data_IF_826730143514
#
_entry.id   IF_826730143514
#
_cell.length_a   1.000
_cell.length_b   1.000
_cell.length_c   1.000
_cell.angle_alpha   90.00
_cell.angle_beta   90.00
_cell.angle_gamma   90.00
#
_symmetry.space_group_name_H-M   'P 1'
#
loop_
_entity.id
_entity.type
_entity.pdbx_description
1 polymer ?
#
# COMPACT_ATOMS: atom_id res chain seq x y z
N UNK A 1 2.79 -10.38 -1.48
CA UNK A 1 4.20 -10.58 -2.28
C UNK A 1 5.02 -9.93 -1.46
N UNK A 2 4.52 -8.58 -0.86
CA UNK A 2 6.06 -7.84 0.44
C UNK A 2 5.80 -8.36 1.58
N UNK A 3 4.24 -7.94 2.01
CA UNK A 3 4.07 -8.08 3.43
C UNK A 3 4.06 -9.84 3.96
N UNK A 4 3.47 -10.42 2.90
CA UNK A 4 3.26 -12.24 3.47
C UNK A 4 5.23 -12.70 3.71
N UNK A 5 6.04 -11.67 3.17
CA UNK A 5 7.47 -12.20 3.43
C UNK A 5 8.01 -11.46 4.58
N UNK A 6 7.36 -10.05 4.55
CA UNK A 6 7.93 -9.63 5.86
C UNK A 6 7.47 -10.35 7.35
N UNK A 7 5.87 -10.92 7.49
CA UNK A 7 5.47 -11.62 7.80
C UNK A 7 5.80 -12.67 9.20
N UNK A 8 6.84 -12.88 8.34
CA UNK A 8 7.94 -14.55 7.99
C UNK A 8 9.03 -14.16 8.94
N UNK A 9 9.49 -12.83 9.05
CA UNK A 9 11.06 -12.21 9.38
C UNK A 9 11.32 -10.59 10.15
N UNK A 10 9.98 -10.32 10.28
CA UNK A 10 9.97 -9.26 11.35
C UNK A 10 8.66 -9.89 12.42
N UNK A 11 9.26 -8.75 13.22
CA UNK A 11 8.43 -9.21 15.03
C UNK A 11 7.29 -8.28 15.06
N UNK A 12 7.44 -7.28 14.19
CA UNK A 12 6.28 -6.20 14.35
C UNK A 12 5.13 -6.69 13.37
N UNK A 13 3.82 -7.26 13.77
CA UNK A 13 2.58 -7.41 13.47
C UNK A 13 1.65 -6.72 13.21
N UNK A 14 1.72 -5.67 14.54
CA UNK A 14 1.17 -4.35 14.46
C UNK A 14 1.26 -3.42 13.04
N UNK A 15 2.67 -2.96 13.03
CA UNK A 15 2.90 -2.45 11.62
C UNK A 15 2.57 -3.16 10.23
N UNK A 16 1.91 -4.20 10.41
CA UNK A 16 1.91 -5.03 9.14
C UNK A 16 0.49 -5.36 9.04
N UNK A 17 -0.07 -5.18 9.94
CA UNK A 17 -1.79 -5.55 10.10
C UNK A 17 -2.30 -3.84 10.14
N UNK A 18 -1.94 -2.40 10.56
CA UNK A 18 -2.03 -1.52 9.81
C UNK A 18 -1.93 -1.05 8.54
N UNK A 19 -1.40 -1.49 7.88
CA UNK A 19 -0.59 -1.51 6.32
C UNK A 19 -1.80 -2.10 5.57
N UNK A 20 -2.27 -3.28 6.34
CA UNK A 20 -3.79 -4.41 5.56
C UNK A 20 -4.67 -3.33 5.74
N UNK A 21 -5.18 -3.02 7.06
CA UNK A 21 -6.25 -1.55 7.27
C UNK A 21 -6.37 -0.70 6.28
N UNK A 22 -5.14 0.00 6.56
CA UNK A 22 -5.38 1.20 5.44
C UNK A 22 -5.29 1.22 4.20
N UNK A 23 -5.12 0.29 3.35
CA UNK A 23 -5.03 -0.36 2.48
C UNK A 23 -6.48 -0.45 1.70
N UNK A 24 -7.26 -1.05 2.48
CA UNK A 24 -8.53 -1.38 2.74
C UNK A 24 -9.13 -0.37 2.91
N UNK A 25 -9.00 0.42 3.69
CA UNK A 25 -9.84 2.11 3.98
C UNK A 25 -9.78 2.84 2.38
N UNK A 26 -8.45 2.62 2.24
CA UNK A 26 -7.99 3.61 0.68
C UNK A 26 -8.62 3.14 -0.47
N UNK A 27 -8.96 1.80 -0.86
CA UNK A 27 -9.51 1.24 -1.36
C UNK A 27 -10.92 1.48 -1.46
N UNK A 28 -11.72 1.56 -0.26
CA UNK A 28 -13.04 1.93 0.11
C UNK A 28 -13.20 3.39 -0.54
N UNK A 29 -12.35 4.37 0.01
CA UNK A 29 -12.02 5.45 -0.29
C UNK A 29 -12.59 5.52 -1.93
N UNK A 30 -11.48 5.21 -2.58
CA UNK A 30 -11.55 5.00 -4.05
C UNK A 30 -13.04 4.74 -5.10
N UNK A 31 -13.17 3.22 -4.14
CA UNK A 31 -14.53 3.16 -4.61
C UNK A 31 -15.78 4.58 -4.47
N UNK A 32 -16.03 4.60 -3.26
CA UNK A 32 -16.58 5.84 -2.86
C UNK A 32 -16.66 7.27 -3.81
N UNK A 33 -15.36 7.38 -4.31
CA UNK A 33 -14.48 8.47 -5.34
C UNK A 33 -14.85 8.24 -6.68
N UNK A 34 -15.00 6.68 -7.17
CA UNK A 34 -15.27 6.45 -8.53
C UNK A 34 -16.87 6.55 -8.51
N UNK A 35 -17.87 6.75 -8.01
CA UNK A 35 -19.07 6.40 -7.60
C UNK A 35 -19.67 7.61 -7.95
N UNK A 36 -19.04 8.91 -7.17
CA UNK A 36 -19.47 10.18 -7.86
C UNK A 36 -19.27 10.97 -8.79
N UNK A 37 -20.21 12.18 -8.45
CA UNK A 37 -19.73 13.28 -9.69
C UNK A 37 -18.83 13.87 -8.95
N UNK A 38 -18.09 14.39 -9.84
CA UNK A 38 -17.22 15.53 -9.70
C UNK A 38 -17.61 16.87 -9.37
N UNK A 39 -19.22 16.91 -9.44
CA UNK A 39 -19.72 18.25 -8.91
C UNK A 39 -20.23 18.36 -7.06
N UNK A 40 -20.45 16.91 -6.96
CA UNK A 40 -20.94 16.75 -5.53
C UNK A 40 -20.15 17.20 -4.50
N UNK A 41 -20.83 17.73 -3.79
CA UNK A 41 -20.37 18.39 -2.52
C UNK A 41 -19.06 18.01 -2.02
N UNK A 42 -19.38 16.67 -1.48
CA UNK A 42 -18.12 15.94 -0.77
C UNK A 42 -17.32 15.31 -1.94
N UNK A 43 -17.07 15.81 -3.36
CA UNK A 43 -16.12 14.90 -4.03
C UNK A 43 -14.32 15.45 -3.76
N UNK A 44 -14.39 17.29 -3.68
CA UNK A 44 -13.20 17.21 -3.43
C UNK A 44 -12.02 16.98 -2.16
N UNK A 45 -13.40 17.05 -0.88
CA UNK A 45 -13.23 16.69 0.52
C UNK A 45 -12.50 15.39 0.44
N UNK A 46 -13.15 14.65 -0.25
CA UNK A 46 -12.69 12.61 -0.42
C UNK A 46 -11.38 12.62 -0.80
N UNK A 47 -11.48 13.19 -2.53
CA UNK A 47 -10.20 12.97 -3.32
C UNK A 47 -8.78 13.82 -2.00
N UNK A 48 -8.99 14.79 -1.33
CA UNK A 48 -8.01 15.33 -0.44
C UNK A 48 -7.94 14.31 0.78
N UNK A 49 -8.67 13.72 1.78
CA UNK A 49 -8.88 12.72 2.46
C UNK A 49 -7.71 11.68 1.99
N UNK A 50 -8.00 11.08 0.68
CA UNK A 50 -7.59 10.18 0.49
C UNK A 50 -6.13 9.90 0.18
N UNK A 51 -5.86 11.53 -0.67
CA UNK A 51 -4.14 12.09 -0.89
C UNK A 51 -3.77 11.85 0.73
N UNK A 52 -4.02 12.33 1.87
CA UNK A 52 -3.84 12.13 3.24
C UNK A 52 -3.32 10.64 3.74
N UNK A 53 -4.23 9.70 3.25
CA UNK A 53 -4.03 8.25 3.90
C UNK A 53 -2.81 7.80 2.93
N UNK A 54 -2.82 7.96 1.43
CA UNK A 54 -2.23 7.31 0.99
C UNK A 54 -0.72 8.13 1.52
N UNK A 55 -0.30 9.28 1.86
CA UNK A 55 0.67 10.07 2.00
C UNK A 55 0.87 9.33 3.52
N UNK A 56 0.04 9.19 4.00
CA UNK A 56 1.15 8.78 5.67
C UNK A 56 0.92 7.24 5.38
N UNK A 57 0.33 6.57 5.09
CA UNK A 57 0.72 5.22 4.53
C UNK A 57 2.35 4.87 4.06
N UNK A 58 2.65 5.92 3.03
CA UNK A 58 4.09 5.71 2.49
C UNK A 58 4.80 6.27 3.25
N UNK A 59 4.67 7.22 4.38
CA UNK A 59 5.35 7.35 5.31
C UNK A 59 5.94 6.58 6.37
N UNK A 60 5.03 5.79 6.62
CA UNK A 60 4.92 4.43 7.42
C UNK A 60 6.02 3.54 6.89
N UNK A 61 5.84 2.99 5.98
CA UNK A 61 6.46 1.87 5.38
C UNK A 61 7.99 2.24 5.10
N UNK A 62 8.13 4.02 4.40
CA UNK A 62 9.37 4.26 4.11
C UNK A 62 10.06 4.85 5.29
N UNK A 63 9.78 5.07 6.53
CA UNK A 63 10.14 5.42 7.66
C UNK A 63 10.36 4.02 8.82
N UNK A 64 9.32 3.21 8.63
CA UNK A 64 9.35 2.22 9.79
C UNK A 64 9.58 0.44 9.18
N UNK A 65 8.65 0.29 7.96
CA UNK A 65 8.21 -0.87 8.09
C UNK A 65 10.14 -1.41 6.65
N UNK A 66 10.54 -0.32 5.52
CA UNK A 66 11.53 -0.49 5.06
C UNK A 66 12.59 -0.60 5.44
N UNK A 67 12.98 0.22 6.57
CA UNK A 67 14.37 0.01 7.62
C UNK A 67 14.21 -1.10 8.44
N UNK A 68 13.04 -2.08 8.42
CA UNK A 68 12.60 -3.31 9.63
C UNK A 68 13.26 -4.74 8.23
N UNK A 69 12.76 -3.78 6.78
CA UNK A 69 12.21 -5.01 6.30
C UNK A 69 13.93 -5.42 6.19
N UNK A 70 14.72 -4.09 6.02
CA UNK A 70 16.11 -4.26 5.70
C UNK A 70 17.40 -4.72 6.18
N UNK A 71 16.82 -4.84 7.66
CA UNK A 71 17.77 -5.71 8.86
C UNK A 71 17.20 -6.91 8.95
N UNK A 72 15.89 -7.48 7.93
CA UNK A 72 15.52 -8.67 8.59
C UNK A 72 16.07 -9.95 7.71
N UNK A 73 16.06 -10.99 7.75
CA UNK A 73 16.61 -12.34 6.93
C UNK A 73 15.80 -12.34 5.45
N UNK A 74 15.19 -11.37 5.07
CA UNK A 74 14.67 -11.58 3.70
C UNK A 74 15.30 -11.45 2.40
N UNK A 75 15.43 -12.07 1.59
CA UNK A 75 15.90 -12.12 -0.05
C UNK A 75 15.36 -10.55 -0.88
N UNK A 76 15.49 -9.23 -0.26
CA UNK A 76 15.25 -8.45 -0.97
C UNK A 76 14.98 -7.95 -2.31
N UNK A 77 16.44 -8.50 -2.97
CA UNK A 77 16.74 -8.62 -4.08
C UNK A 77 16.14 -9.55 -5.35
N UNK A 78 15.49 -11.26 -4.57
CA UNK A 78 14.87 -11.94 -5.28
C UNK A 78 13.43 -11.37 -4.97
N UNK A 79 12.95 -11.04 -4.08
CA UNK A 79 11.73 -10.46 -3.54
C UNK A 79 11.54 -9.06 -4.55
N UNK A 80 11.92 -7.99 -4.87
CA UNK A 80 12.25 -7.13 -5.85
C UNK A 80 11.73 -7.75 -7.49
N UNK A 81 12.70 -8.49 -7.98
CA UNK A 81 12.80 -9.40 -8.84
C UNK A 81 11.20 -9.42 -9.35
N UNK A 82 10.75 -10.53 -7.86
CA UNK A 82 9.45 -10.84 -8.08
C UNK A 82 8.16 -9.82 -8.13
N UNK A 83 8.50 -8.58 -7.56
CA UNK A 83 7.80 -7.84 -7.30
C UNK A 83 7.40 -6.91 -9.10
N UNK A 84 8.62 -6.44 -9.49
CA UNK A 84 8.64 -6.03 -10.87
C UNK A 84 8.17 -6.59 -11.82
N UNK A 85 8.44 -7.96 -11.99
CA UNK A 85 7.40 -9.24 -12.72
C UNK A 85 6.09 -8.89 -12.68
N UNK A 86 5.49 -8.77 -11.51
CA UNK A 86 4.08 -8.87 -11.00
C UNK A 86 3.30 -7.82 -11.54
N UNK A 87 4.03 -6.52 -11.39
CA UNK A 87 4.08 -5.23 -11.94
C UNK A 87 3.77 -5.01 -13.28
N UNK A 88 4.75 -6.26 -14.12
CA UNK A 88 4.50 -5.85 -15.57
C UNK A 88 3.72 -7.01 -15.71
N UNK A 89 3.33 -7.63 -15.62
CA UNK A 89 2.22 -8.48 -15.96
C UNK A 89 0.93 -7.65 -15.19
N UNK A 90 0.70 -7.14 -14.38
CA UNK A 90 -0.55 -6.22 -14.28
C UNK A 90 -0.71 -5.40 -14.67
N UNK A 91 0.15 -4.53 -14.99
CA UNK A 91 0.32 -3.11 -15.99
C UNK A 91 -0.05 -3.64 -17.18
N UNK A 92 0.23 -4.83 -18.34
CA UNK A 92 -0.07 -5.59 -19.32
C UNK A 92 -2.04 -5.39 -18.84
N UNK A 93 -2.05 -6.21 -18.04
CA UNK A 93 -3.83 -6.33 -17.52
C UNK A 93 -4.80 -5.21 -17.81
N UNK A 94 -3.95 -4.44 -17.02
CA UNK A 94 -4.94 -2.68 -17.07
C UNK A 94 -4.45 -1.83 -18.08
N UNK A 95 -4.09 -2.31 -19.33
CA UNK A 95 -4.18 -1.76 -20.96
C UNK A 95 -4.91 -2.75 -21.47
#
# INVERSE_FOLDING_TARGET
IFYPALRKSIDDEDLLDEAEVEHASAKQLIAEILSMSPQDQLFDAKVKVLGEYVMHHVQEEEQEMFPEARKSDVDLDALGVKLSKRKSELMKKAA
#
